data_IF_314840127979
#
_entry.id   IF_314840127979
#
_cell.length_a   1.000
_cell.length_b   1.000
_cell.length_c   1.000
_cell.angle_alpha   90.00
_cell.angle_beta   90.00
_cell.angle_gamma   90.00
#
_symmetry.space_group_name_H-M   'P 1'
#
loop_
_entity.id
_entity.type
_entity.pdbx_description
1 polymer ?
#
# COMPACT_ATOMS: atom_id res chain seq x y z
N UNK A 1 25.11 24.82 7.79
CA UNK A 1 24.76 23.82 6.33
C UNK A 1 23.03 23.13 6.28
N UNK A 2 22.39 24.33 6.42
CA UNK A 2 20.40 23.74 6.68
C UNK A 2 20.40 22.63 5.57
N UNK A 3 19.96 21.45 5.63
CA UNK A 3 20.07 19.92 4.95
C UNK A 3 18.29 20.67 4.62
N UNK A 4 18.59 21.02 3.57
CA UNK A 4 17.11 21.64 2.61
C UNK A 4 15.86 20.68 2.82
N UNK A 5 14.84 20.91 3.80
CA UNK A 5 13.51 20.44 3.95
C UNK A 5 12.98 19.44 2.94
N UNK A 6 13.40 17.93 3.07
CA UNK A 6 12.62 17.46 2.90
C UNK A 6 11.10 17.62 2.44
N UNK A 7 10.75 18.34 1.19
CA UNK A 7 9.54 18.31 1.05
C UNK A 7 8.85 17.22 0.66
N UNK A 8 8.57 16.68 1.85
CA UNK A 8 7.40 15.58 2.03
C UNK A 8 6.48 15.68 0.89
N UNK A 9 5.98 15.57 -0.22
CA UNK A 9 5.50 15.62 -1.21
C UNK A 9 4.26 14.95 -0.21
N UNK A 10 3.08 15.78 0.42
CA UNK A 10 1.92 15.42 1.26
C UNK A 10 0.72 15.46 0.00
N UNK A 11 0.68 14.19 -0.24
CA UNK A 11 -0.60 13.50 -1.18
C UNK A 11 -1.63 13.76 -0.38
N UNK A 12 -2.27 15.15 -1.34
CA UNK A 12 -3.02 15.68 -0.53
C UNK A 12 -4.42 14.79 -0.62
N UNK A 13 -4.38 14.32 0.60
CA UNK A 13 -5.63 12.97 1.17
C UNK A 13 -7.08 13.51 0.63
N UNK A 14 -7.01 14.55 0.90
CA UNK A 14 -8.64 14.92 0.85
C UNK A 14 -9.05 14.82 -1.19
N UNK A 15 -8.02 14.76 -1.84
CA UNK A 15 -8.16 14.59 -3.39
C UNK A 15 -8.03 13.15 -3.57
N UNK A 16 -7.08 12.26 -3.35
CA UNK A 16 -7.44 10.84 -2.91
C UNK A 16 -9.08 10.13 -2.50
N UNK A 17 -9.06 11.19 -1.54
CA UNK A 17 -10.52 10.89 -1.03
C UNK A 17 -11.79 10.81 -1.93
N UNK A 18 -11.25 12.02 -2.55
CA UNK A 18 -12.45 12.52 -3.61
C UNK A 18 -12.61 11.88 -4.85
N UNK A 19 -11.86 10.66 -5.29
CA UNK A 19 -10.94 10.13 -6.48
C UNK A 19 -11.90 8.70 -6.39
N UNK A 20 -12.51 7.94 -7.89
CA UNK A 20 -12.98 7.01 -7.66
C UNK A 20 -11.80 5.77 -7.93
N UNK A 21 -12.34 4.53 -7.28
CA UNK A 21 -11.49 3.48 -7.45
C UNK A 21 -10.89 3.03 -8.39
N UNK A 22 -11.60 3.31 -9.62
CA UNK A 22 -10.83 3.00 -11.12
C UNK A 22 -9.36 3.97 -11.30
N UNK A 23 -10.00 5.79 -10.53
CA UNK A 23 -8.73 6.66 -10.66
C UNK A 23 -7.51 6.54 -9.92
N UNK A 24 -8.11 5.67 -8.91
CA UNK A 24 -7.09 5.73 -7.91
C UNK A 24 -5.91 4.82 -8.84
N UNK A 25 -6.48 3.66 -9.04
CA UNK A 25 -5.54 2.39 -9.97
C UNK A 25 -4.77 3.03 -10.96
N UNK A 26 -5.61 3.94 -11.80
CA UNK A 26 -4.86 4.33 -12.91
C UNK A 26 -3.49 5.09 -12.55
N UNK A 27 -3.56 5.52 -11.53
CA UNK A 27 -2.86 7.03 -10.84
C UNK A 27 -1.78 5.86 -10.06
N UNK A 28 -2.21 4.82 -9.15
CA UNK A 28 -1.25 3.54 -8.81
C UNK A 28 -0.30 2.69 -10.10
N UNK A 29 -0.63 2.67 -11.41
CA UNK A 29 0.02 2.21 -12.83
C UNK A 29 0.31 3.57 -13.48
N UNK A 30 0.16 4.86 -13.29
CA UNK A 30 1.12 5.89 -13.65
C UNK A 30 2.43 6.14 -12.32
N UNK A 31 2.04 5.73 -11.50
CA UNK A 31 3.33 6.11 -10.42
C UNK A 31 4.56 4.87 -10.60
N UNK A 32 3.83 3.40 -10.76
CA UNK A 32 4.74 2.79 -11.13
C UNK A 32 5.44 2.72 -12.81
N UNK A 33 4.48 3.16 -13.62
CA UNK A 33 5.28 3.62 -14.69
C UNK A 33 6.52 4.10 -14.30
N UNK A 34 6.22 5.32 -13.89
CA UNK A 34 7.86 6.41 -13.38
C UNK A 34 8.84 5.52 -12.88
N UNK A 35 8.41 4.87 -11.70
CA UNK A 35 9.23 3.95 -11.29
C UNK A 35 10.32 3.35 -12.22
N UNK A 36 9.70 2.54 -13.24
CA UNK A 36 9.94 1.89 -14.06
C UNK A 36 11.33 2.60 -15.21
N UNK A 37 10.45 3.63 -15.56
CA UNK A 37 11.63 4.91 -16.05
C UNK A 37 12.88 4.96 -15.77
N UNK A 38 12.39 5.34 -14.18
CA UNK A 38 13.36 6.03 -13.53
C UNK A 38 14.23 4.37 -13.34
N UNK A 39 13.97 3.26 -13.21
CA UNK A 39 15.03 2.36 -13.32
C UNK A 39 15.56 1.96 -14.60
N UNK A 40 15.17 2.43 -15.59
CA UNK A 40 15.63 2.47 -16.91
C UNK A 40 16.62 3.46 -17.13
N UNK A 41 16.37 4.59 -16.48
CA UNK A 41 17.84 5.62 -16.57
C UNK A 41 18.86 5.29 -16.20
N UNK A 42 18.81 4.62 -14.61
CA UNK A 42 20.02 3.87 -13.97
C UNK A 42 20.37 2.70 -14.93
N UNK A 43 19.74 1.99 -15.62
CA UNK A 43 20.21 0.75 -16.62
C UNK A 43 20.77 1.14 -17.69
N UNK A 44 20.43 1.99 -18.37
CA UNK A 44 21.28 2.82 -19.73
C UNK A 44 22.38 3.57 -19.39
N UNK A 45 22.78 3.42 -18.06
CA UNK A 45 24.07 4.35 -18.29
C UNK A 45 25.26 3.26 -17.54
N UNK A 46 26.01 3.07 -18.66
CA UNK A 46 27.06 2.07 -18.42
C UNK A 46 28.20 2.63 -17.85
N UNK A 47 28.93 2.15 -16.69
CA UNK A 47 30.67 2.47 -16.21
C UNK A 47 31.26 2.23 -17.09
N UNK A 48 31.77 3.37 -17.36
CA UNK A 48 33.10 2.32 -18.47
C UNK A 48 34.20 2.66 -17.09
N UNK A 49 35.39 1.35 -17.88
CA UNK A 49 36.68 1.54 -17.19
C UNK A 49 37.49 2.98 -17.20
N UNK A 50 38.03 3.49 -16.71
CA UNK A 50 39.42 4.48 -16.67
C UNK A 50 39.90 4.37 -17.60
N UNK A 51 40.57 3.10 -17.95
CA UNK A 51 41.49 2.94 -19.23
C UNK A 51 40.57 2.78 -20.37
N UNK A 52 39.58 2.38 -20.46
CA UNK A 52 38.56 2.55 -21.89
C UNK A 52 38.60 4.01 -22.17
N UNK A 53 38.36 5.12 -21.24
CA UNK A 53 37.74 6.12 -21.01
C UNK A 53 39.50 6.64 -21.60
N UNK A 54 40.49 6.85 -21.02
CA UNK A 54 41.82 7.08 -21.51
C UNK A 54 41.69 6.70 -23.25
N UNK A 55 41.92 5.99 -23.34
CA UNK A 55 42.17 5.16 -24.56
C UNK A 55 41.35 6.00 -25.93
N UNK A 56 39.98 6.45 -25.54
CA UNK A 56 38.96 7.42 -26.20
C UNK A 56 39.59 8.59 -26.44
N UNK A 57 39.56 8.82 -24.57
CA UNK A 57 40.53 10.40 -24.66
C UNK A 57 41.41 10.63 -25.33
N UNK A 58 42.86 9.76 -25.46
CA UNK A 58 44.08 9.93 -26.17
C UNK A 58 43.53 9.44 -28.35
N UNK A 59 42.22 8.09 -28.51
CA UNK A 59 41.87 8.83 -29.71
C UNK A 59 41.33 9.79 -30.36
N UNK A 60 40.74 10.39 -29.73
CA UNK A 60 40.06 11.72 -29.60
C UNK A 60 40.85 13.47 -29.75
N UNK A 61 41.94 13.08 -29.35
CA UNK A 61 42.83 14.41 -29.30
C UNK A 61 44.20 13.55 -29.12
N UNK A 62 44.66 13.69 -29.95
CA UNK A 62 46.25 12.39 -30.46
C UNK A 62 47.55 13.76 -29.48
N UNK A 63 46.73 15.02 -29.78
CA UNK A 63 47.91 15.95 -29.33
C UNK A 63 48.00 16.50 -27.77
N UNK A 64 47.19 15.32 -27.03
CA UNK A 64 47.42 15.95 -25.80
C UNK A 64 48.75 15.33 -24.82
N UNK A 65 48.85 15.60 -23.94
CA UNK A 65 50.25 15.10 -23.37
C UNK A 65 49.76 14.01 -22.31
N UNK A 66 49.73 13.17 -21.67
CA UNK A 66 49.13 12.03 -20.59
C UNK A 66 48.66 12.69 -19.46
N UNK A 67 49.22 13.71 -18.94
CA UNK A 67 48.43 14.63 -17.24
C UNK A 67 47.26 15.01 -18.00
N UNK A 68 47.51 15.53 -19.44
CA UNK A 68 46.03 15.95 -19.86
C UNK A 68 45.33 15.32 -19.97
N UNK A 69 45.78 13.99 -20.74
CA UNK A 69 44.49 12.93 -21.02
C UNK A 69 44.39 12.33 -19.74
N UNK A 70 44.75 11.95 -18.81
CA UNK A 70 44.37 11.84 -17.35
C UNK A 70 43.50 12.58 -16.46
N UNK A 71 44.08 13.22 -16.68
CA UNK A 71 42.86 14.97 -16.08
C UNK A 71 41.61 14.92 -16.74
N UNK A 72 41.59 14.61 -17.91
CA UNK A 72 40.35 14.83 -19.02
C UNK A 72 39.47 13.49 -18.26
N UNK A 73 40.35 12.69 -18.49
CA UNK A 73 39.47 10.87 -18.19
C UNK A 73 39.31 10.88 -17.17
N UNK A 74 40.02 11.48 -16.36
CA UNK A 74 39.34 11.28 -14.54
C UNK A 74 37.71 12.79 -14.30
N UNK A 75 38.25 13.59 -15.53
CA UNK A 75 36.63 14.81 -14.94
C UNK A 75 35.98 13.83 -15.50
N UNK A 76 35.79 13.32 -17.14
CA UNK A 76 34.79 12.43 -17.06
C UNK A 76 33.99 11.16 -16.40
N UNK A 77 34.98 11.05 -15.97
CA UNK A 77 34.25 9.76 -14.62
C UNK A 77 33.78 10.27 -13.43
N UNK A 78 34.61 11.84 -13.25
CA UNK A 78 33.81 12.38 -12.12
C UNK A 78 32.20 12.73 -12.15
N UNK A 79 31.97 12.97 -13.85
CA UNK A 79 30.62 13.79 -14.38
C UNK A 79 29.65 12.25 -14.75
N UNK A 80 30.46 11.26 -15.15
CA UNK A 80 29.58 10.17 -15.08
C UNK A 80 28.92 9.36 -13.53
N UNK A 81 29.56 9.59 -12.54
CA UNK A 81 29.66 9.26 -11.38
C UNK A 81 28.57 10.19 -10.72
N UNK A 82 28.94 11.44 -10.96
CA UNK A 82 27.47 12.53 -10.22
C UNK A 82 25.87 12.51 -11.19
N UNK A 83 26.70 11.94 -12.25
CA UNK A 83 25.11 11.50 -13.17
C UNK A 83 24.26 10.22 -12.80
N UNK A 84 24.99 9.19 -12.18
CA UNK A 84 24.78 8.13 -11.43
C UNK A 84 23.76 8.57 -10.08
N UNK A 85 24.62 9.18 -9.28
CA UNK A 85 24.17 9.81 -8.06
C UNK A 85 22.84 10.29 -8.27
N UNK A 86 23.15 11.17 -9.27
CA UNK A 86 21.65 12.33 -9.45
C UNK A 86 20.44 11.10 -10.15
N UNK A 87 20.58 9.92 -10.71
CA UNK A 87 19.75 9.08 -10.86
C UNK A 87 19.56 8.50 -10.09
N UNK A 88 20.39 8.01 -9.27
CA UNK A 88 19.75 7.12 -7.93
C UNK A 88 18.96 7.75 -7.24
N UNK A 89 18.92 9.16 -6.75
CA UNK A 89 18.57 10.22 -6.00
C UNK A 89 16.96 10.08 -6.75
N UNK A 90 16.77 10.74 -7.87
CA UNK A 90 15.46 10.57 -8.93
C UNK A 90 14.69 9.18 -8.60
N UNK A 91 15.83 8.01 -8.69
CA UNK A 91 14.54 6.61 -8.37
C UNK A 91 14.50 6.55 -7.05
N UNK A 92 15.32 7.01 -6.36
CA UNK A 92 14.63 6.73 -4.92
C UNK A 92 13.28 7.61 -4.15
N UNK A 93 13.61 8.98 -4.83
CA UNK A 93 12.20 9.82 -4.71
C UNK A 93 11.30 9.30 -5.06
N UNK A 94 11.24 8.78 -6.45
CA UNK A 94 10.15 8.08 -7.04
C UNK A 94 9.31 6.93 -6.80
N UNK A 95 10.48 5.98 -5.71
CA UNK A 95 10.24 4.74 -5.55
C UNK A 95 9.15 5.28 -3.90
N UNK A 96 10.01 5.99 -3.38
CA UNK A 96 8.71 6.38 -2.24
C UNK A 96 7.97 6.64 -1.92
N UNK A 97 7.76 7.37 -3.44
CA UNK A 97 6.54 8.22 -3.41
C UNK A 97 5.35 7.39 -4.37
N UNK A 98 5.85 6.30 -4.90
CA UNK A 98 4.55 5.47 -5.14
C UNK A 98 4.64 4.38 -4.25
N UNK A 99 5.05 3.74 -3.37
CA UNK A 99 5.26 3.07 -1.97
C UNK A 99 4.05 3.51 -1.07
N UNK A 100 4.34 5.33 -0.73
CA UNK A 100 3.12 6.12 -0.14
C UNK A 100 2.18 5.94 -0.68
N UNK A 101 1.66 6.16 -2.26
CA UNK A 101 0.65 6.40 -3.18
C UNK A 101 0.01 5.34 -2.42
N UNK A 102 0.47 4.36 -3.01
CA UNK A 102 0.43 2.90 -2.40
C UNK A 102 -0.45 2.60 -1.31
N UNK A 103 0.19 2.90 -0.72
CA UNK A 103 -0.29 2.71 1.18
C UNK A 103 -1.41 3.48 1.61
N UNK A 104 -1.50 4.56 1.10
CA UNK A 104 -2.47 5.48 1.27
C UNK A 104 -3.71 4.79 0.41
N UNK A 105 -3.54 4.39 -1.07
CA UNK A 105 -4.92 4.09 -1.75
C UNK A 105 -5.33 2.57 -1.24
N UNK A 106 -4.76 2.06 -0.84
CA UNK A 106 -4.48 0.98 -0.18
C UNK A 106 -5.81 0.86 1.29
N UNK A 107 -5.26 1.55 2.13
CA UNK A 107 -5.79 2.23 3.31
C UNK A 107 -7.45 2.70 2.79
N UNK A 108 -7.41 3.70 1.87
CA UNK A 108 -8.52 4.42 1.46
C UNK A 108 -9.62 3.10 1.15
N UNK A 109 -9.05 2.36 0.19
CA UNK A 109 -10.28 1.37 -0.41
C UNK A 109 -10.78 0.38 0.57
N UNK A 110 -9.76 -0.01 1.22
CA UNK A 110 -10.86 -0.42 2.79
C UNK A 110 -11.03 -0.23 3.41
N UNK A 111 -11.18 1.12 4.17
CA UNK A 111 -11.88 2.04 4.81
C UNK A 111 -13.14 2.32 3.85
N UNK A 112 -13.38 2.36 2.88
CA UNK A 112 -14.49 2.32 1.83
C UNK A 112 -15.40 1.29 1.76
N UNK A 113 -14.96 -0.23 1.79
CA UNK A 113 -15.09 -1.60 2.00
C UNK A 113 -16.14 -1.79 3.37
N UNK A 114 -15.40 -1.32 4.42
CA UNK A 114 -15.74 -1.18 5.98
C UNK A 114 -17.13 -0.55 6.11
N UNK A 115 -16.77 0.90 5.49
CA UNK A 115 -18.24 1.81 5.50
C UNK A 115 -19.27 1.51 4.36
N UNK A 116 -19.29 0.33 3.54
CA UNK A 116 -20.14 -0.14 2.61
C UNK A 116 -20.51 -1.29 3.57
N UNK A 117 -19.98 -2.46 4.17
CA UNK A 117 -20.46 -3.26 5.09
C UNK A 117 -21.35 -2.88 5.89
N UNK A 118 -20.86 -1.65 6.71
CA UNK A 118 -21.61 -1.50 8.27
C UNK A 118 -22.76 -0.74 7.51
N UNK A 119 -23.07 -0.38 6.30
CA UNK A 119 -24.32 0.45 5.99
C UNK A 119 -25.48 -0.85 5.82
N UNK A 120 -24.90 -1.97 4.73
CA UNK A 120 -25.59 -3.18 4.72
C UNK A 120 -26.04 -3.74 5.31
N UNK A 121 -24.88 -4.04 6.95
CA UNK A 121 -25.36 -4.17 7.85
C UNK A 121 -26.62 -3.48 8.85
N UNK A 122 -26.30 -2.20 8.61
CA UNK A 122 -27.56 -1.16 9.36
C UNK A 122 -28.61 -1.47 8.84
N UNK A 123 -28.62 -1.75 7.28
CA UNK A 123 -29.73 -1.64 6.29
C UNK A 123 -30.68 -2.83 7.18
N UNK A 124 -29.77 -3.79 7.24
CA UNK A 124 -30.28 -5.39 6.98
C UNK A 124 -31.07 -5.29 8.61
N UNK A 125 -30.29 -4.55 9.41
CA UNK A 125 -30.91 -4.49 11.24
C UNK A 125 -31.84 -3.89 11.22
N UNK A 126 -32.11 -2.54 10.29
CA UNK A 126 -33.52 -1.93 9.99
C UNK A 126 -34.83 -2.47 9.64
N UNK A 127 -34.02 -3.54 8.84
CA UNK A 127 -35.25 -3.73 7.55
C UNK A 127 -36.06 -5.29 8.84
N UNK A 128 -35.08 -6.17 9.64
CA UNK A 128 -35.55 -6.82 10.89
C UNK A 128 -36.38 -5.89 11.46
N UNK A 129 -36.08 -5.16 12.20
CA UNK A 129 -36.63 -4.11 13.15
C UNK A 129 -37.76 -3.71 12.47
N UNK A 130 -37.83 -3.22 11.28
CA UNK A 130 -39.40 -2.98 10.97
C UNK A 130 -40.34 -4.46 10.73
N UNK A 131 -39.85 -5.47 10.31
CA UNK A 131 -40.42 -6.83 10.28
C UNK A 131 -41.09 -7.00 11.99
N UNK A 132 -40.23 -6.84 12.71
CA UNK A 132 -40.70 -7.10 14.11
C UNK A 132 -41.85 -6.00 14.64
N UNK A 133 -41.65 -4.53 13.98
CA UNK A 133 -42.70 -3.61 14.40
C UNK A 133 -43.93 -4.39 13.71
N UNK A 134 -43.87 -5.06 12.82
CA UNK A 134 -45.11 -4.61 11.86
C UNK A 134 -45.51 -6.63 12.64
N UNK A 135 -45.25 -7.39 12.53
CA UNK A 135 -45.54 -8.63 13.56
C UNK A 135 -45.69 -8.25 14.77
N UNK A 136 -45.00 -7.28 15.04
CA UNK A 136 -45.71 -7.15 16.53
C UNK A 136 -46.80 -6.24 16.75
N UNK A 137 -47.45 -4.73 15.94
CA UNK A 137 -48.79 -4.78 15.94
C UNK A 137 -49.52 -5.68 15.01
N UNK A 138 -49.45 -6.84 14.23
CA UNK A 138 -50.53 -7.70 14.02
C UNK A 138 -50.38 -8.70 15.02
N UNK A 139 -49.78 -8.67 16.33
CA UNK A 139 -49.94 -9.87 17.18
C UNK A 139 -50.63 -8.74 18.45
N UNK A 140 -51.21 -7.85 18.01
CA UNK A 140 -51.99 -6.91 19.14
C UNK A 140 -53.22 -7.52 19.12
N UNK A 141 -54.26 -7.46 18.54
CA UNK A 141 -55.71 -7.75 18.35
C UNK A 141 -55.98 -8.93 17.51
N UNK A 142 -55.73 -10.15 18.79
CA UNK A 142 -55.95 -11.73 18.44
C UNK A 142 -55.65 -12.27 19.72
N UNK A 143 -56.04 -11.87 21.54
CA UNK A 143 -56.28 -13.35 22.24
C UNK A 143 -55.24 -14.15 22.15
N UNK A 144 -54.76 -14.45 23.69
CA UNK A 144 -54.47 -15.05 24.38
C UNK A 144 -53.38 -16.34 23.51
N UNK A 145 -52.00 -16.17 24.07
CA UNK A 145 -51.28 -17.17 23.84
C UNK A 145 -49.49 -16.17 23.66
N UNK A 146 -49.37 -15.47 25.08
CA UNK A 146 -47.76 -15.03 25.16
C UNK A 146 -46.81 -16.28 25.17
N UNK A 147 -46.54 -16.17 23.66
CA UNK A 147 -45.00 -16.84 23.51
C UNK A 147 -44.10 -16.24 23.52
N UNK A 148 -42.88 -15.68 23.92
CA UNK A 148 -42.04 -14.52 24.20
C UNK A 148 -41.05 -15.07 23.32
N UNK A 149 -41.16 -13.54 22.60
CA UNK A 149 -39.46 -13.48 21.25
C UNK A 149 -38.38 -13.53 21.98
N UNK A 150 -38.06 -14.07 23.33
CA UNK A 150 -36.77 -14.06 23.86
C UNK A 150 -36.39 -15.58 23.82
N UNK A 151 -37.22 -16.43 23.76
CA UNK A 151 -37.10 -17.95 23.88
C UNK A 151 -36.17 -18.50 22.52
N UNK A 152 -36.25 -16.98 21.48
CA UNK A 152 -35.87 -18.11 19.91
C UNK A 152 -34.41 -17.76 19.52
N UNK A 153 -34.41 -16.33 19.83
CA UNK A 153 -33.09 -16.11 19.83
C UNK A 153 -31.96 -16.98 20.97
N UNK A 154 -32.28 -17.59 22.11
CA UNK A 154 -31.53 -18.52 22.84
C UNK A 154 -31.14 -19.91 22.04
N UNK A 155 -32.13 -20.81 21.34
CA UNK A 155 -32.40 -21.38 20.64
C UNK A 155 -31.47 -21.58 19.58
N UNK A 156 -31.34 -20.26 19.11
CA UNK A 156 -30.52 -20.34 17.71
C UNK A 156 -29.15 -20.06 17.77
N UNK A 157 -28.82 -19.43 19.22
CA UNK A 157 -27.36 -19.26 19.75
C UNK A 157 -27.26 -20.81 19.66
N UNK A 158 -27.29 -21.65 20.44
CA UNK A 158 -27.72 -23.45 21.08
C UNK A 158 -27.22 -23.97 19.85
N UNK A 159 -28.03 -23.97 18.71
CA UNK A 159 -27.65 -25.10 17.28
C UNK A 159 -26.14 -24.57 16.59
N UNK A 160 -25.93 -22.79 16.65
CA UNK A 160 -24.43 -22.66 15.66
C UNK A 160 -23.02 -23.16 17.13
N UNK A 161 -23.33 -23.26 18.10
CA UNK A 161 -22.18 -23.99 18.99
C UNK A 161 -21.59 -25.40 18.81
N UNK A 162 -22.26 -26.46 17.90
CA UNK A 162 -21.49 -27.57 17.71
C UNK A 162 -21.45 -27.52 16.36
N UNK A 163 -19.76 -27.66 16.01
CA UNK A 163 -19.17 -28.11 14.63
C UNK A 163 -17.57 -27.92 14.61
N UNK A 164 -16.81 -29.01 15.58
CA UNK A 164 -15.80 -29.38 15.72
C UNK A 164 -14.80 -29.38 14.52
N UNK A 165 -13.63 -29.03 14.09
CA UNK A 165 -12.75 -30.11 13.94
C UNK A 165 -11.31 -29.99 14.97
N UNK A 166 -11.21 -31.23 15.19
CA UNK A 166 -9.50 -31.99 14.80
C UNK A 166 -8.44 -31.14 15.32
N UNK A 167 -7.82 -31.96 16.41
CA UNK A 167 -6.28 -31.33 16.89
C UNK A 167 -6.12 -32.04 18.33
N UNK A 168 -5.32 -33.23 18.28
CA UNK A 168 -5.33 -34.01 19.45
C UNK A 168 -3.38 -32.98 19.15
N UNK A 169 -2.90 -32.46 20.37
CA UNK A 169 -1.83 -31.75 20.81
C UNK A 169 -1.89 -31.17 22.10
N UNK A 170 -1.87 -32.35 23.01
CA UNK A 170 -0.48 -31.88 24.55
C UNK A 170 -0.85 -30.84 25.37
N UNK A 171 -1.49 -31.68 26.98
CA UNK A 171 -1.40 -31.07 27.96
C UNK A 171 -0.63 -29.82 28.36
N UNK A 172 -1.09 -28.71 28.92
CA UNK A 172 -0.21 -28.07 30.40
C UNK A 172 -0.80 -28.60 31.94
N UNK A 173 -0.18 -29.01 32.53
CA UNK A 173 -0.53 -29.36 33.68
C UNK A 173 -0.73 -27.72 34.91
N UNK A 174 -1.74 -27.43 35.35
CA UNK A 174 -1.52 -26.38 36.29
C UNK A 174 -0.28 -26.44 37.36
N UNK A 175 0.10 -25.28 36.91
CA UNK A 175 1.67 -24.41 37.67
C UNK A 175 0.76 -23.78 38.85
N UNK A 176 1.22 -24.70 40.00
CA UNK A 176 0.89 -24.36 41.46
C UNK A 176 2.56 -24.23 41.94
N UNK A 177 3.61 -23.76 42.32
CA UNK A 177 3.50 -22.60 43.11
C UNK A 177 4.11 -23.24 44.20
N UNK A 178 5.35 -22.41 44.76
CA UNK A 178 6.52 -22.52 45.67
C UNK A 178 8.08 -23.21 44.56
#
# INVERSE_FOLDING_TARGET
>A
MDIGTSSYFSYNVAALASMSNQQLEDLINQGRQKVIEATNALKTLSRETLEDTIARVWKENPSLTENQVQSMALGRQASVELEIKRREAIYRDVLTRQQTLMMFVQKLITNRKVQEQQLAMANQASYLNQLALQNGMMGGVSQMGGVSQMDLLGLYQQLHGLGNPQGMGKNPGPSKGL
#
